data_IF_004020120115
#
_entry.id   IF_004020120115
#
_cell.length_a   1.000
_cell.length_b   1.000
_cell.length_c   1.000
_cell.angle_alpha   90.00
_cell.angle_beta   90.00
_cell.angle_gamma   90.00
#
_symmetry.space_group_name_H-M   'P 1'
#
loop_
_entity.id
_entity.type
_entity.pdbx_description
1 polymer ?
#
# COMPACT_ATOMS: atom_id res chain seq x y z
N UNK A 1 -20.21 0.62 6.37
CA UNK A 1 -20.33 -0.43 5.16
C UNK A 1 -21.93 0.75 3.93
N UNK A 2 -22.90 0.19 4.41
CA UNK A 2 -23.79 0.40 4.06
C UNK A 2 -23.77 2.27 3.33
N UNK A 3 -23.84 3.07 3.99
CA UNK A 3 -23.80 4.56 3.91
C UNK A 3 -22.92 4.88 2.95
N UNK A 4 -21.18 4.21 2.89
CA UNK A 4 -20.55 4.43 1.77
C UNK A 4 -21.23 3.98 0.50
N UNK A 5 -21.33 2.58 0.69
CA UNK A 5 -21.94 1.85 -0.48
C UNK A 5 -23.49 2.60 -1.44
N UNK A 6 -24.50 2.98 -0.48
CA UNK A 6 -25.20 4.04 -0.86
C UNK A 6 -24.68 5.19 -1.39
N UNK A 7 -23.83 5.76 -1.38
CA UNK A 7 -22.33 6.56 -2.32
C UNK A 7 -21.63 6.39 -3.41
N UNK A 8 -22.08 4.97 -3.65
CA UNK A 8 -21.04 4.59 -4.80
C UNK A 8 -19.29 4.10 -4.45
N UNK A 9 -19.32 4.04 -2.88
CA UNK A 9 -17.89 4.20 -2.10
C UNK A 9 -17.77 2.11 -1.78
N UNK A 10 -16.86 1.76 -2.40
CA UNK A 10 -16.31 0.67 -2.12
C UNK A 10 -15.23 1.05 -0.52
N UNK A 11 -15.45 0.02 0.38
CA UNK A 11 -14.80 -0.14 1.22
C UNK A 11 -13.71 -1.23 1.42
N UNK A 12 -12.72 -0.80 1.88
CA UNK A 12 -11.52 -2.03 1.93
C UNK A 12 -11.60 -2.57 3.01
N UNK A 13 -11.29 -4.05 3.62
CA UNK A 13 -11.35 -4.20 4.94
C UNK A 13 -9.86 -4.38 5.60
N UNK A 14 -9.62 -3.97 6.90
CA UNK A 14 -7.80 -3.69 7.49
C UNK A 14 -8.10 -4.91 8.50
N UNK A 15 -7.18 -6.05 7.78
CA UNK A 15 -7.19 -6.94 9.05
C UNK A 15 -5.78 -7.05 9.68
N UNK A 16 -5.65 -6.28 10.58
CA UNK A 16 -4.03 -5.82 11.46
C UNK A 16 -4.00 -7.09 12.21
N UNK A 17 -3.01 -7.74 12.22
CA UNK A 17 -2.64 -9.56 12.55
C UNK A 17 -1.75 -9.43 13.88
N UNK A 18 -0.70 -7.82 14.27
CA UNK A 18 -0.18 -7.65 14.63
C UNK A 18 0.93 -8.98 15.03
N UNK A 19 0.93 -9.74 13.92
CA UNK A 19 2.20 -10.72 13.44
C UNK A 19 1.54 -11.80 13.94
N UNK A 20 0.49 -12.25 14.70
CA UNK A 20 0.34 -13.42 15.05
C UNK A 20 -0.81 -14.23 14.00
N UNK A 21 0.72 -14.84 13.22
CA UNK A 21 0.02 -15.39 12.19
C UNK A 21 -0.54 -16.88 12.02
N UNK A 22 -0.17 -17.74 12.75
CA UNK A 22 -1.26 -18.72 13.30
C UNK A 22 -2.43 -18.47 13.29
N UNK A 23 -2.74 -17.41 14.02
CA UNK A 23 -4.21 -17.23 14.48
C UNK A 23 -5.28 -16.58 13.56
N UNK A 24 -4.04 -15.55 12.77
CA UNK A 24 -4.70 -15.15 11.05
C UNK A 24 -5.42 -16.36 10.51
N UNK A 25 -4.45 -17.42 10.24
CA UNK A 25 -4.98 -18.66 9.70
C UNK A 25 -6.03 -19.54 10.14
N UNK A 26 -5.69 -19.89 11.22
CA UNK A 26 -7.00 -20.52 12.14
C UNK A 26 -8.45 -19.65 11.99
N UNK A 27 -8.57 -18.67 11.88
CA UNK A 27 -9.29 -17.29 11.51
C UNK A 27 -10.14 -17.45 10.44
N UNK A 28 -9.04 -17.72 8.91
CA UNK A 28 -8.88 -16.85 7.76
C UNK A 28 -10.11 -16.84 6.67
N UNK A 29 -10.47 -18.66 6.82
CA UNK A 29 -12.12 -18.55 6.37
C UNK A 29 -13.28 -17.99 7.14
N UNK A 30 -13.13 -18.08 8.31
CA UNK A 30 -14.55 -17.04 9.14
C UNK A 30 -14.35 -15.58 8.31
N UNK A 31 -13.15 -15.21 8.68
CA UNK A 31 -12.82 -13.80 8.45
C UNK A 31 -13.15 -13.37 7.03
N UNK A 32 -12.73 -14.07 5.82
CA UNK A 32 -13.44 -13.82 4.73
C UNK A 32 -14.82 -14.12 4.39
N UNK A 33 -15.22 -15.30 5.18
CA UNK A 33 -16.80 -15.23 4.94
C UNK A 33 -17.20 -14.35 5.46
N UNK A 34 -17.25 -13.63 6.84
CA UNK A 34 -17.67 -12.32 6.84
C UNK A 34 -17.71 -11.15 6.15
N UNK A 35 -16.21 -11.23 5.55
CA UNK A 35 -16.12 -10.64 4.52
C UNK A 35 -17.30 -10.04 3.29
N UNK A 36 -17.19 -11.45 2.55
CA UNK A 36 -18.09 -11.72 1.18
C UNK A 36 -19.71 -11.48 1.89
N UNK A 37 -20.06 -11.83 3.26
CA UNK A 37 -21.79 -12.08 3.59
C UNK A 37 -21.62 -10.16 3.89
N UNK A 38 -20.57 -9.50 4.23
CA UNK A 38 -21.38 -7.91 4.22
C UNK A 38 -20.95 -6.95 2.86
N UNK A 39 -20.32 -8.17 2.26
CA UNK A 39 -20.51 -7.21 0.96
C UNK A 39 -18.50 -6.60 0.57
N UNK A 40 -17.68 -6.49 1.16
CA UNK A 40 -16.45 -6.74 1.23
C UNK A 40 -15.54 -7.13 0.35
N UNK A 41 -15.10 -6.55 -0.50
CA UNK A 41 -14.61 -7.64 -1.91
C UNK A 41 -12.81 -6.81 -1.55
N UNK A 42 -12.35 -6.44 -0.45
CA UNK A 42 -11.13 -6.40 -1.01
C UNK A 42 -10.35 -6.14 0.88
N UNK A 43 -9.08 -6.59 1.34
CA UNK A 43 -8.46 -6.59 1.95
C UNK A 43 -7.45 -5.95 2.48
N UNK A 44 -6.72 -4.94 3.41
CA UNK A 44 -5.37 -5.17 3.56
C UNK A 44 -5.15 -5.60 4.37
N UNK A 45 -3.73 -6.43 4.81
CA UNK A 45 -3.67 -7.15 5.75
C UNK A 45 -2.01 -6.72 6.28
N UNK A 46 -1.84 -6.74 7.78
CA UNK A 46 -1.45 -5.74 8.22
C UNK A 46 -0.29 -7.09 8.89
N UNK A 47 1.34 -6.85 9.37
CA UNK A 47 1.69 -7.80 10.57
C UNK A 47 2.89 -6.87 11.02
N UNK A 48 2.14 -6.51 12.00
CA UNK A 48 3.01 -4.93 12.31
C UNK A 48 3.77 -5.92 13.82
N UNK A 49 5.05 -5.60 14.24
CA UNK A 49 5.81 -6.46 15.10
C UNK A 49 6.53 -7.70 14.69
N UNK A 50 7.27 -8.29 16.25
CA UNK A 50 8.47 -9.30 15.41
C UNK A 50 6.55 -11.01 15.46
N UNK A 51 7.08 -11.51 14.34
CA UNK A 51 6.39 -12.55 13.91
C UNK A 51 6.25 -13.62 15.41
N UNK A 52 4.97 -13.84 15.37
CA UNK A 52 4.89 -14.91 16.56
C UNK A 52 4.19 -16.59 15.45
N UNK A 53 5.07 -17.44 15.52
CA UNK A 53 5.67 -17.54 16.04
C UNK A 53 7.36 -17.40 16.45
N UNK A 54 7.79 -17.32 17.42
CA UNK A 54 9.23 -16.98 17.66
C UNK A 54 9.74 -17.59 16.91
N UNK A 55 11.48 -16.80 16.08
CA UNK A 55 12.26 -17.69 15.25
C UNK A 55 11.71 -17.30 13.68
N UNK A 56 10.45 -17.21 13.12
CA UNK A 56 10.29 -17.00 12.16
C UNK A 56 10.45 -15.16 11.81
N UNK A 57 10.40 -14.97 10.66
CA UNK A 57 11.36 -13.70 10.13
C UNK A 57 9.92 -13.32 8.73
N UNK A 58 9.40 -11.90 9.01
CA UNK A 58 8.82 -11.49 7.61
C UNK A 58 9.48 -12.02 5.93
N UNK A 59 10.72 -12.08 6.62
CA UNK A 59 11.36 -12.55 4.85
C UNK A 59 11.77 -14.12 4.74
N UNK A 60 11.30 -14.98 5.79
CA UNK A 60 11.52 -16.06 6.26
C UNK A 60 10.81 -16.58 5.18
N UNK A 61 11.35 -18.08 4.86
CA UNK A 61 10.56 -19.03 4.01
C UNK A 61 9.03 -19.25 4.50
N UNK A 62 9.05 -19.52 5.62
CA UNK A 62 7.84 -19.60 6.60
C UNK A 62 6.34 -18.60 6.40
N UNK A 63 7.21 -17.29 6.27
CA UNK A 63 6.19 -16.24 5.89
C UNK A 63 5.79 -16.00 4.36
N UNK A 64 6.59 -16.15 4.14
CA UNK A 64 6.69 -16.45 2.30
C UNK A 64 5.64 -17.94 1.82
N UNK A 65 5.33 -18.59 2.68
CA UNK A 65 4.72 -19.77 2.18
C UNK A 65 3.17 -19.22 3.01
N UNK A 66 3.31 -18.63 3.97
CA UNK A 66 1.59 -18.22 4.49
C UNK A 66 1.30 -17.08 4.05
N UNK A 67 2.25 -15.89 3.16
CA UNK A 67 1.40 -14.54 2.26
C UNK A 67 0.78 -15.53 1.10
N UNK A 68 1.90 -16.53 0.48
CA UNK A 68 0.77 -17.18 -0.38
C UNK A 68 -0.11 -18.04 -0.46
N UNK A 69 0.05 -18.41 0.87
CA UNK A 69 -1.49 -19.37 0.95
C UNK A 69 -2.41 -18.46 1.32
N UNK A 70 -2.44 -17.32 1.87
CA UNK A 70 -3.46 -16.03 2.29
C UNK A 70 -3.88 -15.39 1.05
N UNK A 71 -3.21 -15.66 -0.24
CA UNK A 71 -3.87 -14.68 -1.22
C UNK A 71 -4.29 -15.75 -2.36
N UNK A 72 -4.23 -17.42 -1.92
CA UNK A 72 -4.61 -18.17 -2.68
C UNK A 72 -6.29 -18.44 -1.89
N UNK A 73 -6.55 -18.08 -1.03
CA UNK A 73 -7.53 -18.02 -0.16
C UNK A 73 -8.01 -17.63 0.04
N UNK A 74 -7.56 -16.30 -0.29
CA UNK A 74 -8.62 -15.01 -0.91
C UNK A 74 -8.81 -15.01 -1.95
N UNK A 75 -8.66 -15.54 -3.45
CA UNK A 75 -9.07 -15.78 -4.41
C UNK A 75 -10.33 -16.58 -4.15
N UNK A 76 -10.10 -17.94 -3.58
CA UNK A 76 -11.22 -18.95 -3.48
C UNK A 76 -12.28 -17.78 -2.77
N UNK A 77 -12.21 -17.18 -2.43
CA UNK A 77 -13.44 -16.02 -1.57
C UNK A 77 -13.73 -14.77 -2.75
N UNK A 78 -13.19 -14.89 -3.78
CA UNK A 78 -12.72 -13.80 -4.60
C UNK A 78 -12.84 -12.10 -3.80
N UNK A 79 -11.73 -12.30 -3.21
CA UNK A 79 -11.15 -10.98 -2.69
C UNK A 79 -9.84 -10.67 -2.71
N UNK A 80 -9.57 -9.51 -3.45
CA UNK A 80 -8.43 -8.73 -3.26
C UNK A 80 -7.40 -8.36 -2.13
N UNK A 81 -6.35 -8.23 -2.30
CA UNK A 81 -5.51 -8.41 -1.06
C UNK A 81 -4.39 -7.24 -1.58
N UNK A 82 -3.99 -6.38 -0.36
CA UNK A 82 -3.10 -5.42 -0.22
C UNK A 82 -2.17 -5.83 1.07
N UNK A 83 -0.74 -6.31 0.72
CA UNK A 83 -0.59 -6.91 1.91
C UNK A 83 0.26 -5.92 2.50
N UNK A 84 0.75 -5.47 3.81
CA UNK A 84 1.53 -4.89 4.14
C UNK A 84 2.56 -5.45 5.07
N UNK A 85 3.93 -5.29 5.33
CA UNK A 85 4.77 -5.95 6.09
C UNK A 85 5.40 -7.45 5.41
N UNK A 86 5.05 -7.33 3.88
CA UNK A 86 5.07 -8.52 3.52
C UNK A 86 6.38 -8.67 2.51
N UNK A 87 6.76 -9.99 2.51
CA UNK A 87 8.21 -10.30 1.53
C UNK A 87 8.00 -9.43 0.13
N UNK A 88 8.86 -9.22 -0.35
CA UNK A 88 9.23 -8.90 -1.60
C UNK A 88 8.65 -9.48 -2.59
N UNK A 89 7.87 -8.68 -3.49
CA UNK A 89 7.06 -9.54 -4.79
C UNK A 89 8.28 -10.32 -5.88
N UNK A 90 7.56 -11.30 -6.40
CA UNK A 90 8.49 -12.07 -7.09
C UNK A 90 7.40 -12.16 -8.62
N UNK A 91 6.26 -11.38 -8.63
CA UNK A 91 5.69 -10.95 -9.65
C UNK A 91 4.22 -12.81 -9.79
N UNK A 92 4.33 -12.33 -8.19
CA UNK A 92 2.87 -13.33 -8.14
C UNK A 92 1.62 -12.90 -8.20
N UNK A 93 1.45 -11.34 -8.54
CA UNK A 93 0.35 -10.87 -8.93
C UNK A 93 -0.27 -10.89 -10.41
N UNK A 94 0.70 -11.79 -11.22
CA UNK A 94 0.63 -12.33 -12.20
C UNK A 94 -0.39 -13.48 -12.59
N UNK A 95 0.20 -14.18 -11.77
CA UNK A 95 -0.34 -15.50 -11.30
C UNK A 95 -1.75 -15.34 -10.50
N UNK A 96 -1.94 -14.43 -9.70
CA UNK A 96 -2.50 -14.30 -8.62
C UNK A 96 -3.33 -13.20 -8.91
N UNK A 97 -4.11 -12.52 -10.11
CA UNK A 97 -4.23 -10.93 -10.22
C UNK A 97 -5.24 -10.29 -8.83
N UNK A 98 -5.77 -11.12 -8.18
CA UNK A 98 -6.21 -10.51 -6.60
C UNK A 98 -5.02 -10.20 -5.59
N UNK A 99 -3.66 -10.29 -5.94
CA UNK A 99 -3.10 -9.75 -4.97
C UNK A 99 -2.48 -8.21 -6.18
N UNK A 100 -3.43 -7.35 -5.54
CA UNK A 100 -3.59 -5.91 -6.14
C UNK A 100 -1.89 -5.02 -5.77
N UNK A 101 -1.62 -5.46 -4.33
CA UNK A 101 -0.77 -4.66 -4.28
C UNK A 101 0.23 -5.35 -2.77
N UNK A 102 1.10 -4.63 -3.21
CA UNK A 102 1.96 -5.07 -1.62
C UNK A 102 2.99 -3.70 -1.14
N UNK A 103 3.00 -3.80 0.32
CA UNK A 103 4.14 -2.50 1.03
C UNK A 103 5.60 -3.10 0.35
N UNK A 104 6.22 -3.74 1.07
CA UNK A 104 7.44 -4.50 1.03
C UNK A 104 8.60 -3.93 0.70
N UNK A 105 8.66 -2.97 1.00
CA UNK A 105 9.63 -1.54 1.26
C UNK A 105 8.98 -0.60 1.88
N UNK A 106 9.81 0.81 2.70
CA UNK A 106 9.10 2.10 3.33
C UNK A 106 8.38 3.20 1.98
N UNK A 107 7.31 3.01 2.46
CA UNK A 107 6.19 4.38 2.14
C UNK A 107 5.96 5.57 2.53
N UNK A 108 4.79 6.14 2.44
CA UNK A 108 4.61 7.41 2.92
C UNK A 108 4.72 7.27 4.41
N UNK A 109 4.52 6.04 4.90
CA UNK A 109 4.04 6.02 6.38
C UNK A 109 5.48 6.10 7.15
N UNK A 110 6.47 5.61 6.73
CA UNK A 110 7.30 6.13 7.86
C UNK A 110 8.20 7.82 7.57
N UNK A 111 7.45 8.24 6.47
CA UNK A 111 7.25 9.82 7.01
C UNK A 111 7.09 10.60 8.50
N UNK A 112 6.11 9.34 9.45
CA UNK A 112 5.82 9.84 10.46
C UNK A 112 6.69 9.56 11.01
N UNK A 113 7.76 8.72 10.98
CA UNK A 113 8.58 8.49 11.87
C UNK A 113 10.09 8.94 11.44
N UNK A 114 10.26 9.94 11.16
CA UNK A 114 11.79 10.40 10.91
C UNK A 114 12.16 10.89 9.37
N UNK A 115 11.36 10.23 8.50
CA UNK A 115 11.13 10.64 7.39
C UNK A 115 12.15 9.89 6.31
N UNK A 116 12.00 9.60 5.12
CA UNK A 116 12.38 8.63 3.77
C UNK A 116 13.94 9.41 4.23
N UNK A 117 14.97 9.01 3.14
CA UNK A 117 15.71 9.84 2.46
C UNK A 117 15.33 10.42 0.96
N UNK A 118 15.53 11.47 0.80
CA UNK A 118 15.00 12.39 -0.14
C UNK A 118 15.12 11.51 -1.51
N UNK A 119 16.20 10.57 -1.95
CA UNK A 119 16.74 9.24 -2.54
C UNK A 119 15.68 8.45 -2.88
N UNK A 120 14.76 8.34 -1.96
CA UNK A 120 14.44 6.86 -2.00
C UNK A 120 13.05 6.51 -2.88
N UNK A 121 12.47 7.85 -2.99
CA UNK A 121 11.44 7.37 -3.90
C UNK A 121 12.06 7.25 -5.35
N UNK A 122 13.27 7.93 -5.51
CA UNK A 122 14.10 7.59 -7.22
C UNK A 122 14.68 6.25 -7.44
N UNK A 123 15.16 5.87 -5.68
CA UNK A 123 15.35 4.09 -5.98
C UNK A 123 14.27 3.31 -5.99
N UNK A 124 13.47 3.30 -5.64
CA UNK A 124 12.41 2.30 -5.62
C UNK A 124 11.74 1.75 -6.94
N UNK A 125 11.72 2.26 -8.32
CA UNK A 125 11.49 2.27 -8.82
C UNK A 125 12.32 0.84 -9.88
N UNK A 126 14.02 1.15 -9.77
CA UNK A 126 14.60 0.26 -9.96
C UNK A 126 14.85 -0.87 -9.13
N UNK A 127 14.38 -0.74 -8.38
CA UNK A 127 14.38 -2.25 -6.97
C UNK A 127 13.44 -2.60 -6.48
N UNK A 128 12.63 -2.18 -6.21
CA UNK A 128 11.36 -2.84 -5.26
C UNK A 128 10.01 -2.81 -6.44
N UNK A 129 9.90 -2.22 -7.46
CA UNK A 129 9.03 -1.90 -8.28
C UNK A 129 9.30 -3.47 -9.18
N UNK A 130 10.88 -3.48 -9.40
CA UNK A 130 11.00 -4.60 -10.30
C UNK A 130 10.29 -5.99 -10.18
N UNK A 131 9.99 -6.33 -8.94
CA UNK A 131 8.98 -7.68 -8.79
C UNK A 131 7.81 -7.54 -8.75
N UNK A 132 6.28 -6.23 -8.92
CA UNK A 132 5.44 -5.79 -8.98
C UNK A 132 4.86 -4.57 -8.11
N UNK A 133 3.92 -4.06 -8.63
CA UNK A 133 3.00 -2.95 -7.80
C UNK A 133 3.55 -2.82 -6.43
N UNK A 134 3.55 -1.41 -5.59
CA UNK A 134 3.71 -1.50 -4.68
C UNK A 134 2.99 -0.40 -3.65
N UNK A 135 2.17 -0.61 -2.71
CA UNK A 135 1.49 0.37 -2.30
C UNK A 135 2.42 1.23 -1.66
N UNK A 136 2.91 1.89 -2.05
CA UNK A 136 3.49 3.11 -1.52
C UNK A 136 2.99 4.47 -0.60
N UNK A 137 1.54 4.66 -0.98
CA UNK A 137 0.62 5.52 -0.36
C UNK A 137 0.94 6.85 -0.49
N UNK A 138 1.32 7.39 -2.25
CA UNK A 138 1.24 8.80 -1.60
C UNK A 138 0.57 9.67 -1.26
N UNK A 139 0.61 11.03 -2.07
CA UNK A 139 -0.25 12.13 -1.79
C UNK A 139 -0.37 13.00 -0.63
N UNK A 140 0.99 13.13 0.01
CA UNK A 140 1.41 14.24 1.33
C UNK A 140 0.91 15.52 0.61
N UNK A 141 0.00 16.50 1.08
CA UNK A 141 0.06 17.29 0.71
C UNK A 141 0.68 18.66 1.96
N UNK A 142 0.30 18.26 2.95
CA UNK A 142 1.31 18.89 3.74
C UNK A 142 2.25 17.82 4.94
N UNK A 143 3.71 18.48 4.27
CA UNK A 143 5.04 17.80 4.70
C UNK A 143 4.77 17.81 6.24
N UNK A 144 4.85 19.06 6.88
CA UNK A 144 4.87 18.57 8.03
C UNK A 144 4.18 18.11 9.14
N UNK A 145 4.16 17.24 9.78
CA UNK A 145 3.50 16.05 10.78
C UNK A 145 2.95 16.78 11.53
N UNK A 146 3.75 17.81 12.61
CA UNK A 146 2.96 18.39 13.75
C UNK A 146 2.13 19.69 13.08
N UNK A 147 1.35 19.83 12.00
CA UNK A 147 0.35 20.40 11.87
C UNK A 147 -0.95 19.28 11.79
N UNK A 148 -0.31 18.24 12.03
CA UNK A 148 -1.72 16.90 12.21
C UNK A 148 -1.16 16.46 13.41
N UNK A 149 -0.07 16.71 14.40
CA UNK A 149 -0.11 15.95 15.45
C UNK A 149 1.08 16.97 15.93
N UNK A 150 0.66 18.07 17.31
CA UNK A 150 1.77 19.14 17.36
C UNK A 150 2.79 18.15 18.23
N UNK A 151 2.73 17.04 18.86
CA UNK A 151 3.81 16.16 19.09
C UNK A 151 4.94 15.40 18.16
N UNK A 152 4.23 15.39 16.93
CA UNK A 152 5.16 14.71 15.96
C UNK A 152 6.17 15.95 15.33
N UNK A 153 7.40 15.44 15.36
CA UNK A 153 8.15 16.51 14.73
C UNK A 153 8.87 16.40 13.52
N UNK A 154 8.42 15.48 12.87
CA UNK A 154 8.65 14.83 11.83
C UNK A 154 8.00 15.97 10.60
N UNK A 155 9.62 15.69 9.10
CA UNK A 155 8.57 16.03 8.27
C UNK A 155 8.93 15.58 7.20
N UNK A 156 8.04 15.29 6.13
CA UNK A 156 8.30 14.66 5.00
C UNK A 156 9.14 14.95 3.83
N UNK A 157 10.37 14.88 3.39
CA UNK A 157 11.22 15.60 2.86
C UNK A 157 10.58 15.69 1.13
N UNK A 158 9.64 16.12 0.93
CA UNK A 158 9.00 16.10 -0.55
C UNK A 158 8.58 17.26 -0.84
N UNK A 159 8.15 17.53 -2.34
CA UNK A 159 7.63 18.36 -2.54
C UNK A 159 6.31 18.35 -3.29
N UNK A 160 5.02 18.87 -3.56
CA UNK A 160 4.05 18.68 -4.08
C UNK A 160 3.92 17.96 -5.14
N UNK A 161 4.49 18.55 -6.33
CA UNK A 161 4.99 17.93 -7.95
C UNK A 161 6.17 16.24 -7.85
N UNK A 162 6.45 16.55 -6.63
CA UNK A 162 6.91 14.67 -6.66
C UNK A 162 6.05 13.83 -5.80
N UNK A 163 5.15 14.80 -5.38
CA UNK A 163 3.80 13.58 -4.85
C UNK A 163 2.87 13.20 -5.62
N UNK A 164 2.61 14.07 -6.75
CA UNK A 164 2.37 13.90 -7.90
C UNK A 164 2.63 13.34 -8.85
N UNK A 165 3.95 13.32 -9.32
CA UNK A 165 5.04 12.28 -9.99
C UNK A 165 5.14 11.32 -9.46
N UNK A 166 4.56 10.28 -8.22
CA UNK A 166 4.16 8.83 -7.29
C UNK A 166 3.85 8.21 -8.19
N UNK A 167 2.93 8.92 -8.23
CA UNK A 167 1.21 8.30 -8.66
C UNK A 167 1.55 7.56 -10.33
N UNK A 168 2.73 8.31 -11.28
CA UNK A 168 3.28 7.57 -12.26
C UNK A 168 4.37 6.82 -12.56
N UNK A 169 5.41 7.33 -11.01
CA UNK A 169 6.38 6.58 -10.90
C UNK A 169 6.48 5.28 -10.25
N UNK A 170 5.46 5.04 -9.63
CA UNK A 170 5.35 4.14 -8.31
C UNK A 170 4.34 3.35 -8.77
N UNK A 171 4.04 2.50 -9.63
CA UNK A 171 3.00 1.53 -10.13
C UNK A 171 2.06 0.82 -9.19
N UNK A 172 1.22 1.29 -9.11
CA UNK A 172 0.38 0.35 -8.30
C UNK A 172 -1.26 0.49 -8.76
N UNK A 173 -2.01 -0.85 -9.27
CA UNK A 173 -3.45 -0.84 -9.79
C UNK A 173 -4.20 -0.39 -8.21
N UNK A 174 -3.66 -0.38 -7.22
CA UNK A 174 -4.25 0.54 -6.17
C UNK A 174 -3.90 1.68 -5.58
N UNK A 175 -4.22 3.24 -5.81
CA UNK A 175 -3.53 4.30 -5.71
C UNK A 175 -3.84 4.95 -4.40
N UNK A 176 -3.25 4.85 -3.57
CA UNK A 176 -3.84 6.10 -2.25
C UNK A 176 -3.72 7.74 -1.95
N UNK A 177 -4.72 7.94 -1.60
CA UNK A 177 -4.44 9.46 -1.35
C UNK A 177 -4.08 9.88 -0.32
N UNK A 178 -2.74 9.90 0.60
CA UNK A 178 -2.23 9.60 1.92
C UNK A 178 -2.15 10.95 3.23
N UNK A 179 -3.51 12.06 2.21
CA UNK A 179 -4.04 13.32 3.33
C UNK A 179 -5.15 13.53 3.70
N UNK A 180 -5.07 14.18 4.67
CA UNK A 180 -6.78 14.21 4.91
C UNK A 180 -7.61 15.49 3.73
N UNK A 181 -8.63 15.86 3.52
CA UNK A 181 -9.45 16.53 2.71
C UNK A 181 -8.92 18.03 2.90
N UNK A 182 -8.93 18.68 4.28
CA UNK A 182 -8.54 19.76 4.01
C UNK A 182 -7.11 20.53 3.76
N UNK A 183 -6.59 19.03 3.25
CA UNK A 183 -4.96 20.01 2.68
C UNK A 183 -5.09 20.01 1.48
N UNK A 184 -6.00 18.50 0.60
CA UNK A 184 -6.74 18.98 -0.92
C UNK A 184 -6.72 20.11 -1.18
N UNK A 185 -8.19 20.59 -0.19
CA UNK A 185 -8.61 21.88 -0.37
C UNK A 185 -7.81 23.32 -0.84
N UNK A 186 -7.02 22.85 0.03
CA UNK A 186 -5.52 24.14 -0.33
C UNK A 186 -4.99 23.84 -1.54
N UNK A 187 -5.21 22.76 -2.24
CA UNK A 187 -4.29 22.56 -4.05
C UNK A 187 -5.61 22.07 -4.37
N UNK A 188 -6.67 22.59 -4.97
CA UNK A 188 -7.63 21.58 -5.86
C UNK A 188 -6.91 21.05 -7.11
N UNK A 189 -6.43 22.00 -7.66
CA UNK A 189 -5.96 21.41 -9.39
C UNK A 189 -4.62 20.88 -9.03
N UNK A 190 -3.92 20.26 -8.01
CA UNK A 190 -3.38 19.31 -7.87
C UNK A 190 -4.00 18.17 -7.60
N UNK A 191 -4.95 18.11 -6.84
CA UNK A 191 -5.94 17.45 -6.34
C UNK A 191 -6.39 16.50 -7.39
N UNK A 192 -6.92 17.76 -8.57
CA UNK A 192 -7.22 17.33 -9.83
C UNK A 192 -7.00 16.01 -10.58
N UNK A 193 -5.47 16.22 -10.78
CA UNK A 193 -4.50 15.57 -10.95
C UNK A 193 -4.61 14.31 -10.74
N UNK A 194 -4.32 13.88 -9.00
CA UNK A 194 -4.34 12.52 -8.50
C UNK A 194 -6.08 12.16 -8.72
N UNK A 195 -7.26 12.51 -9.12
CA UNK A 195 -8.37 12.13 -9.76
C UNK A 195 -8.56 11.68 -11.14
N UNK A 196 -7.60 12.56 -12.17
CA UNK A 196 -7.83 12.04 -13.14
C UNK A 196 -6.45 11.45 -13.82
N UNK A 197 -5.28 10.74 -12.85
CA UNK A 197 -4.44 10.72 -13.35
C UNK A 197 -4.61 8.78 -13.58
N UNK A 198 -4.16 8.09 -14.39
CA UNK A 198 -4.79 6.26 -14.82
C UNK A 198 -4.08 5.64 -13.50
N UNK A 199 -4.47 4.36 -12.75
CA UNK A 199 -3.59 3.58 -12.48
C UNK A 199 -3.20 2.29 -13.02
N UNK A 200 -3.50 2.26 -14.23
CA UNK A 200 -2.60 1.40 -15.10
C UNK A 200 -2.56 2.11 -16.64
N UNK A 201 -2.01 1.31 -17.32
CA UNK A 201 -1.19 1.90 -18.27
C UNK A 201 -1.14 0.88 -19.45
N UNK A 202 -1.81 1.13 -21.28
CA UNK A 202 -1.62 0.13 -22.01
C UNK A 202 -0.04 0.53 -22.50
N UNK A 203 0.83 1.70 -22.61
CA UNK A 203 1.73 1.45 -23.06
C UNK A 203 2.87 2.69 -22.15
N UNK A 204 3.84 3.02 -21.79
CA UNK A 204 4.72 3.25 -20.94
C UNK A 204 6.25 3.42 -22.08
N UNK A 205 6.41 4.97 -22.45
CA UNK A 205 7.57 5.09 -22.71
C UNK A 205 8.99 6.07 -21.45
N UNK A 206 9.84 5.26 -21.57
CA UNK A 206 11.04 5.76 -20.23
C UNK A 206 11.96 6.83 -21.32
N UNK A 207 11.76 7.99 -20.87
CA UNK A 207 12.79 9.16 -21.30
C UNK A 207 13.83 9.24 -21.07
N UNK A 208 14.19 9.30 -19.26
CA UNK A 208 15.22 9.41 -18.93
C UNK A 208 14.96 8.44 -17.50
N UNK A 209 15.87 8.15 -17.32
CA UNK A 209 16.41 7.09 -16.13
C UNK A 209 17.16 6.87 -15.89
N UNK A 210 17.69 7.67 -14.54
CA UNK A 210 18.48 7.03 -13.15
C UNK A 210 18.41 6.98 -12.38
N UNK A 211 19.36 5.84 -11.53
CA UNK A 211 19.03 6.00 -10.08
C UNK A 211 19.79 7.13 -9.09
N UNK A 212 18.60 7.72 -8.19
CA UNK A 212 19.07 8.03 -7.25
C UNK A 212 19.49 9.73 -7.63
N UNK A 213 19.32 9.90 -8.77
CA UNK A 213 19.27 11.24 -9.80
C UNK A 213 17.69 12.35 -9.70
N UNK A 214 17.67 13.47 -9.16
CA UNK A 214 16.81 14.37 -8.74
C UNK A 214 16.71 15.37 -9.56
#
# INVERSE_FOLDING_TARGET
HRYAASKGIEMMMHHETSASVRNYERHLDKAYQFMVDNGYNSVKSGYVGDIIPRGEHHYGQWMVNHYLYAVKKAADYRIMVNAHEAVRPTGLCRTYPNLIGNESARGTEYESFGGNNVNHTTILPFTRLIGGPMDYTPGIFEPDCSKMNPNNKSHARTTLARQLALYVTMYSPLQMAADVPENYERFMDAFQFIKDVAVDWDETKYLEAEPVSL
#
